data_IF_977136878479
#
_entry.id   IF_977136878479
#
_cell.length_a   1.000
_cell.length_b   1.000
_cell.length_c   1.000
_cell.angle_alpha   90.00
_cell.angle_beta   90.00
_cell.angle_gamma   90.00
#
_symmetry.space_group_name_H-M   'P 1'
#
loop_
_entity.id
_entity.type
_entity.pdbx_description
1 polymer ?
#
# COMPACT_ATOMS: atom_id res chain seq x y z
N UNK A 1 -18.86 -3.91 8.65
CA UNK A 1 -17.56 -3.56 8.07
C UNK A 1 -17.79 -3.59 7.00
N UNK A 2 -17.13 -2.74 6.09
CA UNK A 2 -17.15 -2.63 4.51
C UNK A 2 -15.92 -3.56 3.91
N UNK A 3 -15.62 -4.67 3.54
CA UNK A 3 -14.44 -5.67 2.95
C UNK A 3 -13.96 -5.12 1.61
N UNK A 4 -12.95 -3.92 1.49
CA UNK A 4 -12.32 -3.52 0.43
C UNK A 4 -11.20 -4.29 0.05
N UNK A 5 -10.82 -5.03 -1.03
CA UNK A 5 -9.35 -5.31 -1.55
C UNK A 5 -8.71 -4.54 -1.78
N UNK A 6 -7.61 -4.70 -1.57
CA UNK A 6 -6.52 -3.96 -2.05
C UNK A 6 -6.15 -3.65 -3.28
N UNK A 7 -6.45 -2.51 -4.38
CA UNK A 7 -5.99 -2.57 -5.81
C UNK A 7 -4.47 -2.29 -6.22
N UNK A 8 -3.91 -2.68 -6.72
CA UNK A 8 -2.74 -2.63 -7.50
C UNK A 8 -1.68 -1.46 -7.01
N UNK A 9 -3.01 -0.41 -7.54
CA UNK A 9 -2.47 0.92 -7.68
C UNK A 9 -2.12 1.03 -6.00
N UNK A 10 -3.28 1.34 -4.94
CA UNK A 10 -2.84 1.55 -3.55
C UNK A 10 -1.68 0.72 -3.11
N UNK A 11 -1.09 -0.71 -3.68
CA UNK A 11 0.20 -1.49 -3.42
C UNK A 11 1.58 -0.71 -4.07
N UNK A 12 1.27 0.08 -5.00
CA UNK A 12 1.84 0.60 -5.70
C UNK A 12 2.63 1.95 -4.83
N UNK A 13 1.30 2.60 -4.61
CA UNK A 13 1.53 4.22 -4.19
C UNK A 13 2.16 3.80 -2.65
N UNK A 14 1.63 3.07 -1.57
CA UNK A 14 2.42 2.26 -0.43
C UNK A 14 3.45 2.16 -0.94
N UNK A 15 4.04 0.76 -1.48
CA UNK A 15 5.54 0.83 -2.03
C UNK A 15 6.29 2.21 -2.22
N UNK A 16 5.91 3.26 -3.02
CA UNK A 16 6.38 4.05 -3.56
C UNK A 16 6.87 5.28 -2.01
N UNK A 17 5.85 4.80 -1.04
CA UNK A 17 5.82 5.62 0.37
C UNK A 17 6.85 5.29 0.87
N UNK A 18 6.78 3.93 1.06
CA UNK A 18 7.76 3.06 1.24
C UNK A 18 9.42 3.50 0.92
N UNK A 19 10.13 3.59 -0.52
CA UNK A 19 11.11 3.38 -1.28
C UNK A 19 11.55 4.78 -1.00
N UNK A 20 10.56 5.71 -0.47
CA UNK A 20 11.11 7.42 -0.65
C UNK A 20 11.16 7.62 0.72
N UNK A 21 10.98 6.80 1.73
CA UNK A 21 11.34 6.94 3.05
C UNK A 21 9.95 7.70 3.70
N UNK A 22 8.54 7.82 3.06
CA UNK A 22 7.62 8.76 3.17
C UNK A 22 6.80 7.50 4.11
N UNK A 23 7.31 7.26 5.33
CA UNK A 23 6.49 6.32 6.47
C UNK A 23 5.89 7.02 7.77
N UNK A 24 6.22 8.40 7.91
CA UNK A 24 5.78 9.52 8.75
C UNK A 24 4.17 9.01 9.30
N UNK A 25 3.77 9.06 10.70
CA UNK A 25 2.19 9.11 10.83
C UNK A 25 1.50 10.42 9.90
N UNK A 26 2.56 11.52 9.46
CA UNK A 26 1.73 12.64 8.77
C UNK A 26 1.82 12.54 6.95
N UNK A 27 2.53 11.44 6.78
CA UNK A 27 2.67 11.15 5.24
C UNK A 27 1.61 9.53 5.28
N UNK A 28 1.50 8.97 6.17
CA UNK A 28 -0.07 8.09 5.72
C UNK A 28 -0.97 8.88 6.16
N UNK A 29 -1.05 9.90 6.67
CA UNK A 29 -2.50 10.85 6.89
C UNK A 29 -2.68 11.16 5.68
N UNK A 30 -1.88 11.72 4.74
CA UNK A 30 -1.75 12.34 3.47
C UNK A 30 -2.09 11.21 2.39
N UNK A 31 -1.27 10.13 2.45
CA UNK A 31 -2.04 8.94 1.91
C UNK A 31 -3.41 8.48 2.12
N UNK A 32 -3.94 8.18 3.29
CA UNK A 32 -4.97 7.70 3.87
C UNK A 32 -6.01 8.58 3.06
N UNK A 33 -5.73 9.99 3.65
CA UNK A 33 -6.54 11.01 2.66
C UNK A 33 -7.16 10.56 0.98
N UNK A 34 -5.45 10.11 0.48
CA UNK A 34 -5.42 10.30 -1.09
C UNK A 34 -6.69 8.85 -1.58
N UNK A 35 -6.04 8.12 -0.86
CA UNK A 35 -6.99 6.46 -1.30
C UNK A 35 -8.50 6.90 -0.75
N UNK A 36 -9.11 7.63 0.08
CA UNK A 36 -10.26 7.98 0.05
C UNK A 36 -10.60 8.50 -0.75
N UNK A 37 -10.12 9.92 -1.03
CA UNK A 37 -10.82 10.52 -2.24
C UNK A 37 -10.68 9.98 -3.23
N UNK A 38 -9.90 8.82 -3.68
CA UNK A 38 -9.68 7.74 -4.64
C UNK A 38 -11.43 6.60 -4.76
N UNK A 39 -11.33 6.65 -3.96
CA UNK A 39 -12.54 5.67 -3.61
C UNK A 39 -13.91 6.40 -3.71
N UNK A 40 -14.00 7.45 -3.25
CA UNK A 40 -15.43 8.84 -3.87
C UNK A 40 -15.44 8.87 -4.98
N UNK A 41 -14.12 9.02 -5.81
CA UNK A 41 -14.46 9.35 -7.00
C UNK A 41 -14.69 7.87 -8.09
N UNK A 42 -14.29 6.88 -7.33
CA UNK A 42 -14.98 5.74 -8.16
C UNK A 42 -15.97 5.30 -7.67
N UNK A 43 -17.18 5.96 -6.72
CA UNK A 43 -18.12 5.24 -6.46
C UNK A 43 -18.43 4.58 -5.30
N UNK A 44 -17.16 4.04 -4.78
CA UNK A 44 -16.82 2.93 -3.82
C UNK A 44 -16.63 3.05 -2.36
N UNK A 45 -18.17 2.63 -2.03
CA UNK A 45 -18.56 2.62 -0.59
C UNK A 45 -17.66 2.51 0.03
N UNK A 46 -17.41 3.50 1.48
CA UNK A 46 -16.09 3.19 2.34
C UNK A 46 -16.51 3.06 3.71
N UNK A 47 -16.33 2.65 4.94
CA UNK A 47 -16.06 2.86 6.48
C UNK A 47 -14.60 3.64 6.64
N UNK A 48 -14.70 3.91 8.14
CA UNK A 48 -13.57 4.48 8.83
C UNK A 48 -12.72 3.52 9.24
N UNK A 49 -12.82 2.28 8.42
CA UNK A 49 -11.33 1.30 8.54
C UNK A 49 -10.64 1.13 7.48
N UNK A 50 -11.33 2.30 5.95
CA UNK A 50 -11.33 1.92 5.20
C UNK A 50 -9.77 2.83 4.73
N UNK A 51 -8.30 1.73 4.73
CA UNK A 51 -7.19 2.62 4.58
C UNK A 51 -6.83 3.43 5.55
N UNK A 52 -6.99 3.73 6.49
CA UNK A 52 -7.23 3.55 7.75
C UNK A 52 -5.27 4.25 8.38
N UNK A 53 -4.88 4.67 8.99
CA UNK A 53 -3.35 4.82 9.45
C UNK A 53 -3.00 3.60 9.99
N UNK A 54 -3.69 2.63 10.78
CA UNK A 54 -3.37 1.43 11.54
C UNK A 54 -3.56 0.56 10.41
N UNK A 55 -4.56 0.14 9.18
CA UNK A 55 -4.32 -0.60 8.29
C UNK A 55 -2.60 -0.22 6.97
N UNK A 56 -2.47 1.07 6.88
CA UNK A 56 -1.14 1.54 6.20
C UNK A 56 -0.02 0.63 7.14
N UNK A 57 0.16 1.39 8.17
CA UNK A 57 1.23 0.74 8.77
C UNK A 57 1.28 -0.37 9.07
N UNK A 58 0.34 -1.36 9.13
CA UNK A 58 0.58 -2.98 8.87
C UNK A 58 0.77 -3.51 7.67
N UNK A 59 0.57 -2.70 6.58
CA UNK A 59 0.80 -3.06 5.23
C UNK A 59 2.61 -2.41 5.00
N UNK A 60 2.92 -1.48 5.82
CA UNK A 60 4.34 -1.19 5.94
C UNK A 60 5.14 -2.06 5.96
N UNK A 61 4.80 -2.67 7.37
CA UNK A 61 5.18 -4.17 8.17
C UNK A 61 5.31 -5.17 7.18
N UNK A 62 4.14 -5.59 6.47
CA UNK A 62 4.00 -6.26 5.59
C UNK A 62 5.07 -6.27 4.56
N UNK A 63 4.99 -4.50 4.09
CA UNK A 63 6.30 -4.72 2.58
C UNK A 63 7.45 -4.74 3.59
N UNK A 64 7.86 -4.20 4.63
CA UNK A 64 9.25 -5.04 5.43
C UNK A 64 9.64 -6.06 5.21
N UNK A 65 8.43 -7.02 5.28
CA UNK A 65 8.78 -8.21 5.20
C UNK A 65 9.13 -9.17 4.08
N UNK A 66 8.78 -8.64 2.81
CA UNK A 66 8.75 -8.81 1.63
C UNK A 66 10.20 -8.37 1.13
N UNK A 67 10.27 -6.67 1.63
CA UNK A 67 11.50 -6.14 0.79
C UNK A 67 13.03 -6.88 1.43
N UNK A 68 13.08 -7.51 3.12
CA UNK A 68 13.96 -8.04 3.71
C UNK A 68 14.07 -9.39 3.43
N UNK A 69 13.40 -9.92 2.26
CA UNK A 69 13.26 -11.33 1.93
C UNK A 69 13.25 -11.99 3.80
N UNK A 70 12.27 -11.48 4.58
CA UNK A 70 11.77 -12.38 5.32
C UNK A 70 12.24 -12.09 6.70
N UNK A 71 13.23 -11.09 6.44
CA UNK A 71 13.79 -10.95 7.89
C UNK A 71 13.15 -9.80 8.77
N UNK A 72 12.63 -9.01 8.06
CA UNK A 72 11.74 -8.06 9.87
C UNK A 72 10.62 -7.54 9.16
N UNK A 73 9.18 -7.57 10.08
CA UNK A 73 8.14 -7.23 9.73
C UNK A 73 7.19 -8.16 9.66
N UNK A 74 6.32 -8.05 9.03
CA UNK A 74 4.89 -9.50 9.31
C UNK A 74 4.61 -10.07 8.08
N UNK A 75 4.89 -11.62 8.14
CA UNK A 75 5.07 -12.38 7.39
C UNK A 75 3.58 -12.43 6.76
N UNK A 76 2.09 -11.92 7.22
CA UNK A 76 1.00 -11.93 6.97
C UNK A 76 0.86 -11.47 5.56
N UNK A 77 1.80 -11.00 4.64
CA UNK A 77 1.59 -10.15 3.59
C UNK A 77 0.74 -10.84 2.55
N UNK A 78 -0.50 -10.38 1.90
CA UNK A 78 -1.45 -10.83 0.75
C UNK A 78 -0.15 -11.03 -0.51
N UNK A 79 -0.53 -11.90 -1.54
CA UNK A 79 0.13 -12.12 -2.76
C UNK A 79 -0.19 -10.67 -3.61
N UNK A 80 -0.99 -10.03 -3.44
CA UNK A 80 -0.44 -8.59 -4.28
C UNK A 80 0.48 -8.07 -3.81
N UNK A 81 0.93 -7.73 -2.53
CA UNK A 81 2.34 -7.22 -2.44
C UNK A 81 3.29 -8.07 -2.80
N UNK A 82 3.56 -9.20 -2.71
CA UNK A 82 4.44 -9.58 -3.37
C UNK A 82 4.33 -9.79 -4.57
N UNK A 83 3.74 -9.70 -5.83
CA UNK A 83 3.67 -9.64 -6.63
C UNK A 83 4.12 -7.89 -7.31
N UNK A 84 3.50 -7.02 -6.50
CA UNK A 84 4.15 -5.71 -6.63
C UNK A 84 5.37 -5.60 -6.67
N UNK A 85 6.22 -5.52 -5.21
CA UNK A 85 7.68 -5.91 -5.24
C UNK A 85 8.08 -6.76 -6.57
N UNK A 86 7.87 -7.63 -6.62
CA UNK A 86 8.16 -8.44 -7.79
C UNK A 86 8.14 -7.84 -9.03
N UNK A 87 7.38 -6.89 -9.39
CA UNK A 87 6.74 -5.80 -10.44
C UNK A 87 7.79 -4.91 -10.02
N UNK A 88 8.10 -4.28 -9.35
CA UNK A 88 8.90 -3.53 -8.92
C UNK A 88 10.41 -3.58 -9.36
N UNK A 89 10.89 -5.10 -8.65
CA UNK A 89 12.50 -5.49 -8.92
C UNK A 89 12.32 -5.82 -10.70
N UNK A 90 11.42 -6.35 -11.60
CA UNK A 90 11.74 -7.33 -12.65
C UNK A 90 10.94 -5.60 -14.03
N UNK A 91 10.23 -5.02 -14.14
CA UNK A 91 9.48 -3.97 -14.62
C UNK A 91 9.08 -2.72 -14.03
N UNK A 92 10.49 -2.01 -13.60
CA UNK A 92 10.36 -0.69 -12.32
C UNK A 92 9.33 0.09 -13.57
N UNK A 93 9.94 0.70 -15.19
CA UNK A 93 9.59 1.59 -15.39
C UNK A 93 8.04 1.14 -15.93
N UNK A 94 7.08 0.11 -15.50
CA UNK A 94 5.52 -0.38 -15.30
C UNK A 94 5.04 0.05 -14.30
N UNK A 95 5.84 -0.25 -12.85
CA UNK A 95 5.60 0.54 -12.24
C UNK A 95 4.96 1.73 -11.59
N UNK A 96 6.60 2.39 -11.90
CA UNK A 96 6.18 3.92 -12.42
C UNK A 96 5.39 4.41 -13.28
N UNK A 97 4.67 4.01 -13.81
CA UNK A 97 4.00 4.19 -14.81
C UNK A 97 2.28 4.16 -14.18
N UNK A 98 1.78 3.08 -12.96
CA UNK A 98 0.83 2.80 -12.58
C UNK A 98 1.00 4.14 -11.59
N UNK A 99 1.46 4.81 -11.04
CA UNK A 99 1.95 5.64 -9.96
C UNK A 99 1.77 6.82 -10.77
#
# INVERSE_FOLDING_TARGET
MIKINWSVEEAVALFYFYFNGLTSKNDLKKLSAAYKKRAVMLGIQTDDKFRNINGLSMQLGCITYIVTDGKHGFSSASKLFYETYHLYKTSPEVFSRIF
#
